data_IF_116185377191
#
_entry.id   IF_116185377191
#
_cell.length_a   1.000
_cell.length_b   1.000
_cell.length_c   1.000
_cell.angle_alpha   90.00
_cell.angle_beta   90.00
_cell.angle_gamma   90.00
#
_symmetry.space_group_name_H-M   'P 1'
#
loop_
_entity.id
_entity.type
_entity.pdbx_description
1 polymer ?
#
# COMPACT_ATOMS: atom_id res chain seq x y z
N UNK A 1 -6.27 -24.25 18.64
CA UNK A 1 -5.96 -24.81 17.00
C UNK A 1 -5.13 -23.76 17.34
N UNK A 2 -3.95 -24.58 17.12
CA UNK A 2 -2.53 -23.70 16.97
C UNK A 2 -2.56 -22.57 15.94
N UNK A 3 -2.59 -21.41 16.37
CA UNK A 3 -2.41 -20.14 15.35
C UNK A 3 -1.56 -20.47 14.23
N UNK A 4 -1.82 -20.89 12.81
CA UNK A 4 -1.23 -21.48 11.95
C UNK A 4 0.06 -19.78 11.48
N UNK A 5 1.15 -19.44 11.51
CA UNK A 5 1.73 -18.61 10.83
C UNK A 5 1.32 -18.15 9.75
N UNK A 6 1.31 -16.41 9.60
CA UNK A 6 0.79 -15.90 8.16
C UNK A 6 1.65 -16.35 6.83
N UNK A 7 3.14 -16.72 7.43
CA UNK A 7 3.36 -17.60 5.71
C UNK A 7 3.17 -18.69 5.15
N UNK A 8 2.53 -19.29 6.11
CA UNK A 8 1.59 -20.54 6.17
C UNK A 8 0.63 -20.41 5.61
N UNK A 9 -0.25 -19.63 5.88
CA UNK A 9 -1.51 -19.01 5.62
C UNK A 9 -1.47 -18.52 4.02
N UNK A 10 -0.61 -17.54 3.92
CA UNK A 10 -0.38 -17.07 2.55
C UNK A 10 -0.12 -18.47 1.55
N UNK A 11 0.94 -19.26 1.73
CA UNK A 11 1.39 -20.42 0.83
C UNK A 11 0.50 -21.10 0.43
N UNK A 12 -0.42 -21.60 1.70
CA UNK A 12 -1.41 -22.85 1.02
C UNK A 12 -2.57 -22.20 1.38
N UNK A 13 -2.75 -20.87 0.72
CA UNK A 13 -4.10 -20.26 0.14
C UNK A 13 -4.42 -20.80 -0.88
N UNK A 14 -5.31 -21.73 -1.28
CA UNK A 14 -5.19 -22.27 -2.38
C UNK A 14 -6.79 -21.16 -3.63
N UNK A 15 -6.57 -20.58 -4.88
CA UNK A 15 -7.47 -19.64 -5.43
C UNK A 15 -7.86 -20.21 -6.88
N UNK A 16 -9.18 -20.12 -7.13
CA UNK A 16 -9.64 -20.11 -7.96
C UNK A 16 -8.80 -19.36 -9.53
N UNK A 17 -9.38 -19.55 -10.83
CA UNK A 17 -9.02 -18.40 -11.50
C UNK A 17 -8.72 -17.15 -11.49
N UNK A 18 -9.97 -17.05 -11.12
CA UNK A 18 -10.78 -15.48 -11.52
C UNK A 18 -10.84 -15.15 -9.89
N UNK A 19 -9.80 -15.85 -8.65
CA UNK A 19 -9.89 -15.03 -6.97
C UNK A 19 -8.31 -14.51 -7.19
N UNK A 20 -8.73 -13.51 -6.07
CA UNK A 20 -7.04 -13.05 -5.53
C UNK A 20 -7.10 -13.07 -4.15
N UNK A 21 -6.26 -12.97 -3.35
CA UNK A 21 -6.07 -13.32 -1.93
C UNK A 21 -5.04 -11.83 -2.04
N UNK A 22 -5.98 -11.14 -0.41
CA UNK A 22 -5.09 -10.12 -0.18
C UNK A 22 -4.62 -10.48 1.57
N UNK A 23 -3.77 -10.21 2.02
CA UNK A 23 -3.40 -10.40 3.54
C UNK A 23 -2.60 -9.32 3.48
N UNK A 24 -3.26 -8.19 4.87
CA UNK A 24 -3.19 -7.57 5.67
C UNK A 24 -1.95 -7.12 6.49
N UNK A 25 -0.63 -6.88 6.52
CA UNK A 25 0.28 -6.57 7.24
C UNK A 25 0.63 -5.44 8.32
N UNK A 26 -0.43 -4.51 7.96
CA UNK A 26 -1.06 -3.58 8.52
C UNK A 26 -0.38 -1.83 8.04
N UNK A 27 -0.58 -0.59 8.58
CA UNK A 27 -0.71 0.49 7.96
C UNK A 27 -1.01 0.67 6.73
N UNK A 28 -0.25 0.19 6.20
CA UNK A 28 -0.33 0.31 4.19
C UNK A 28 -0.21 -1.05 3.59
N UNK A 29 0.50 -1.68 4.58
CA UNK A 29 1.09 -2.72 3.60
C UNK A 29 -0.04 -4.38 3.42
N UNK A 30 0.35 -4.84 2.04
CA UNK A 30 -0.33 -5.81 2.14
C UNK A 30 0.47 -7.11 0.98
N UNK A 31 0.25 -8.20 1.30
CA UNK A 31 1.16 -9.28 0.09
C UNK A 31 -0.37 -9.81 -0.60
N UNK A 32 -0.38 -9.46 -1.88
CA UNK A 32 -1.18 -9.93 -3.03
C UNK A 32 -1.26 -11.01 -3.15
N UNK A 33 -1.75 -12.09 -3.19
CA UNK A 33 -1.35 -13.24 -3.77
C UNK A 33 -2.34 -13.72 -5.33
N UNK A 34 -1.93 -14.22 -6.24
CA UNK A 34 -2.74 -14.59 -7.72
C UNK A 34 -1.64 -15.08 -8.30
N UNK A 35 -2.96 -16.05 -8.56
CA UNK A 35 -2.67 -17.23 -9.18
C UNK A 35 -0.94 -17.95 -8.43
N UNK A 36 -0.04 -18.32 -8.68
CA UNK A 36 0.74 -18.69 -8.06
C UNK A 36 2.50 -17.46 -8.64
N UNK A 37 1.36 -16.32 -7.88
CA UNK A 37 2.24 -15.02 -8.13
C UNK A 37 1.94 -13.88 -6.66
N UNK A 38 2.92 -13.54 -5.89
CA UNK A 38 2.66 -12.90 -4.40
C UNK A 38 3.74 -11.70 -4.36
N UNK A 39 3.05 -10.67 -4.68
CA UNK A 39 3.19 -9.10 -4.77
C UNK A 39 2.78 -8.67 -3.70
N UNK A 40 4.27 -8.16 -2.72
CA UNK A 40 4.29 -7.00 -1.56
C UNK A 40 4.12 -5.75 -2.18
N UNK A 41 3.22 -4.87 -1.31
CA UNK A 41 3.03 -3.57 -1.55
C UNK A 41 3.49 -2.93 0.05
N UNK A 42 4.52 -2.19 0.21
CA UNK A 42 4.47 -1.15 1.01
C UNK A 42 4.30 -1.72 2.37
N UNK A 43 5.43 -2.76 2.47
CA UNK A 43 5.39 -3.80 3.16
C UNK A 43 6.44 -3.19 4.63
N UNK A 44 5.89 -2.85 5.48
CA UNK A 44 6.99 -2.06 6.51
C UNK A 44 6.34 -3.22 8.26
N UNK A 45 7.37 -3.45 7.62
CA UNK A 45 7.69 -5.21 9.15
C UNK A 45 8.75 -4.83 10.28
N UNK A 46 9.41 -3.34 10.32
CA UNK A 46 10.52 -3.71 11.26
C UNK A 46 10.01 -2.15 12.30
N UNK A 47 10.49 -1.55 13.20
CA UNK A 47 10.13 -0.40 14.09
C UNK A 47 11.33 0.50 13.56
N UNK A 48 11.73 0.54 11.85
CA UNK A 48 12.29 1.77 12.00
C UNK A 48 11.84 3.31 12.19
N UNK A 49 10.89 3.63 11.72
CA UNK A 49 10.00 5.02 12.07
C UNK A 49 10.27 5.14 13.36
N UNK A 50 9.62 3.53 14.54
CA UNK A 50 9.43 3.84 15.80
C UNK A 50 11.04 4.47 16.27
N UNK A 51 12.50 4.05 15.61
CA UNK A 51 13.61 4.01 16.42
C UNK A 51 14.18 5.61 15.29
N UNK A 52 13.94 5.82 14.14
CA UNK A 52 14.18 7.21 13.57
C UNK A 52 13.62 8.19 13.54
N UNK A 53 12.34 8.49 13.80
CA UNK A 53 11.42 9.45 13.40
C UNK A 53 10.64 9.99 14.45
N UNK A 54 10.97 9.32 15.98
CA UNK A 54 9.95 9.71 16.88
C UNK A 54 10.97 11.09 17.93
N UNK A 55 9.94 11.53 18.16
CA UNK A 55 10.63 12.79 18.97
C UNK A 55 9.49 12.77 20.44
N UNK A 56 9.59 14.27 21.01
CA UNK A 56 9.49 14.07 22.60
C UNK A 56 7.94 14.63 21.93
N UNK A 57 7.32 15.55 20.95
CA UNK A 57 6.30 15.98 20.63
C UNK A 57 5.25 14.96 19.70
N UNK A 58 5.86 14.12 19.05
CA UNK A 58 5.46 12.73 18.23
C UNK A 58 6.05 11.82 17.99
N UNK A 59 5.69 10.85 19.11
CA UNK A 59 6.08 9.43 19.72
C UNK A 59 5.62 8.44 18.69
N UNK A 60 6.54 8.35 17.71
CA UNK A 60 5.95 7.10 17.00
C UNK A 60 6.28 5.58 17.62
N UNK A 61 4.92 5.39 17.83
CA UNK A 61 5.39 4.12 18.26
C UNK A 61 4.30 2.91 17.93
N UNK A 62 4.66 1.67 17.43
CA UNK A 62 3.83 0.58 16.82
C UNK A 62 2.72 0.53 17.94
N UNK A 63 1.26 0.28 17.65
CA UNK A 63 0.41 -0.42 18.31
C UNK A 63 0.64 -1.78 18.40
N UNK A 64 0.77 -2.01 17.36
CA UNK A 64 1.05 -3.70 17.37
C UNK A 64 2.37 -4.22 17.13
N UNK A 65 2.76 -5.15 17.09
CA UNK A 65 3.73 -5.92 16.04
C UNK A 65 3.28 -6.52 14.89
N UNK A 66 4.68 -6.67 13.88
CA UNK A 66 4.37 -6.72 12.79
C UNK A 66 3.57 -8.39 12.73
N UNK A 67 2.65 -9.02 11.94
CA UNK A 67 2.42 -9.95 12.06
C UNK A 67 3.35 -11.39 11.24
N UNK A 68 4.24 -10.39 10.84
CA UNK A 68 5.30 -11.57 10.08
C UNK A 68 6.81 -10.76 10.35
N UNK A 69 7.82 -11.61 10.16
CA UNK A 69 8.94 -10.95 10.12
C UNK A 69 9.27 -11.24 8.60
N UNK A 70 10.20 -9.96 8.42
CA UNK A 70 10.71 -9.46 6.82
C UNK A 70 11.16 -10.78 6.22
N UNK A 71 12.34 -11.49 7.24
CA UNK A 71 13.20 -13.06 6.57
C UNK A 71 12.65 -13.40 6.40
N UNK A 72 10.85 -13.57 6.94
CA UNK A 72 9.60 -14.16 5.97
C UNK A 72 9.25 -14.38 4.99
N UNK A 73 9.90 -13.79 3.91
CA UNK A 73 9.18 -13.36 2.80
C UNK A 73 9.85 -13.62 1.66
N UNK A 74 10.86 -15.01 1.89
CA UNK A 74 11.63 -15.97 1.15
C UNK A 74 10.70 -16.13 0.01
N UNK A 75 9.35 -15.68 -0.59
CA UNK A 75 8.64 -16.00 -1.46
C UNK A 75 7.99 -15.25 -1.78
N UNK A 76 8.28 -14.02 -2.17
CA UNK A 76 7.55 -12.90 -2.60
C UNK A 76 8.64 -12.50 -4.17
N UNK A 77 7.56 -12.75 -5.31
CA UNK A 77 8.12 -12.43 -6.52
C UNK A 77 7.98 -10.70 -6.94
N UNK A 78 7.39 -10.02 -5.92
CA UNK A 78 7.62 -8.45 -6.75
C UNK A 78 7.55 -7.64 -4.96
N UNK A 79 8.18 -6.78 -5.29
CA UNK A 79 8.23 -6.36 -3.97
C UNK A 79 7.62 -4.68 -4.56
N UNK A 80 6.87 -3.83 -4.00
CA UNK A 80 6.61 -2.26 -4.51
C UNK A 80 6.45 -1.25 -3.57
N UNK A 81 7.23 -0.16 -3.28
CA UNK A 81 7.20 0.79 -2.58
C UNK A 81 6.41 1.84 -3.35
N UNK A 82 5.15 2.54 -2.89
CA UNK A 82 4.94 4.35 -3.08
C UNK A 82 5.69 4.90 -3.36
N UNK A 83 6.26 5.60 -2.06
CA UNK A 83 7.08 6.16 -1.79
C UNK A 83 8.34 6.25 -0.95
N UNK A 84 8.99 7.24 -0.71
CA UNK A 84 10.34 6.64 -0.07
C UNK A 84 10.11 7.04 1.69
N UNK A 85 8.45 7.03 1.69
CA UNK A 85 8.87 7.40 3.41
C UNK A 85 9.01 6.11 4.14
N UNK A 86 9.66 6.01 5.51
CA UNK A 86 10.15 4.69 5.88
C UNK A 86 8.88 3.37 6.42
N UNK A 87 7.38 4.30 6.20
CA UNK A 87 6.70 3.37 6.46
C UNK A 87 6.06 2.65 5.25
N UNK A 88 6.48 3.00 4.11
CA UNK A 88 6.20 2.61 2.46
C UNK A 88 7.75 2.15 2.74
N UNK A 89 8.64 2.19 2.12
CA UNK A 89 9.59 1.73 1.68
C UNK A 89 11.07 1.85 3.18
N UNK A 90 10.62 0.48 3.67
CA UNK A 90 11.11 0.16 5.16
C UNK A 90 12.71 -0.48 4.45
N UNK A 91 13.79 0.80 5.24
CA UNK A 91 14.95 -0.15 4.67
C UNK A 91 15.55 -1.06 5.52
N UNK A 92 14.91 -1.16 6.50
CA UNK A 92 15.26 -2.93 7.48
C UNK A 92 14.52 -4.12 6.54
N UNK A 93 13.20 -3.75 6.45
CA UNK A 93 12.66 -4.93 5.83
C UNK A 93 13.05 -4.92 4.42
N UNK A 94 13.47 -3.88 3.46
CA UNK A 94 13.93 -4.15 2.19
C UNK A 94 15.31 -5.33 2.52
N UNK A 95 16.15 -4.80 3.21
CA UNK A 95 17.25 -5.22 3.30
C UNK A 95 17.08 -6.55 3.57
N UNK A 96 16.19 -6.91 4.77
CA UNK A 96 16.02 -8.47 5.08
C UNK A 96 15.56 -9.58 3.82
N UNK A 97 14.66 -8.93 2.94
CA UNK A 97 14.05 -9.58 1.68
C UNK A 97 15.04 -9.59 0.85
N UNK A 98 16.12 -8.72 0.69
CA UNK A 98 17.63 -9.02 -0.83
C UNK A 98 18.19 -10.05 -0.20
N UNK A 99 18.14 -9.95 1.03
CA UNK A 99 19.16 -11.32 1.47
C UNK A 99 18.67 -12.59 1.86
N UNK A 100 17.08 -12.91 2.09
CA UNK A 100 16.82 -14.21 2.15
C UNK A 100 15.70 -14.59 0.91
N UNK A 101 15.67 -13.21 -0.22
CA UNK A 101 14.73 -13.55 -1.17
C UNK A 101 15.75 -12.72 -2.43
N UNK A 102 17.03 -12.97 -2.96
CA UNK A 102 17.73 -12.36 -4.39
C UNK A 102 17.22 -12.44 -5.47
N UNK A 103 15.83 -13.21 -5.85
CA UNK A 103 15.33 -13.26 -6.98
C UNK A 103 13.81 -12.25 -6.73
N UNK A 104 14.00 -11.71 -6.11
CA UNK A 104 12.75 -10.42 -5.86
C UNK A 104 13.00 -9.16 -6.86
N UNK A 105 11.96 -8.56 -7.17
CA UNK A 105 12.28 -7.56 -8.00
C UNK A 105 11.62 -6.78 -7.60
N UNK A 106 11.95 -5.06 -7.25
CA UNK A 106 11.31 -3.99 -6.69
C UNK A 106 11.04 -2.93 -7.66
N UNK A 107 10.22 -2.57 -7.53
CA UNK A 107 9.13 -1.51 -8.50
C UNK A 107 9.43 -0.24 -7.40
N UNK A 108 9.46 0.72 -8.33
CA UNK A 108 9.30 2.05 -7.55
C UNK A 108 9.06 2.96 -8.86
N UNK A 109 8.73 4.25 -7.92
CA UNK A 109 8.83 5.73 -9.09
C UNK A 109 10.38 5.70 -9.36
N UNK A 110 10.70 6.14 -10.78
CA UNK A 110 12.22 6.60 -11.41
C UNK A 110 12.42 7.65 -10.61
N UNK A 111 11.55 8.45 -9.76
CA UNK A 111 12.22 9.71 -8.73
C UNK A 111 13.06 8.80 -7.81
N UNK A 112 12.25 8.11 -6.61
CA UNK A 112 13.35 7.13 -6.02
C UNK A 112 13.92 6.42 -6.01
N UNK A 113 14.17 5.44 -7.34
CA UNK A 113 15.23 4.51 -7.69
C UNK A 113 16.29 4.57 -6.44
N UNK A 114 17.14 6.17 -6.59
CA UNK A 114 18.35 6.06 -6.10
C UNK A 114 17.68 6.22 -4.46
N UNK A 115 17.43 5.94 -4.20
CA UNK A 115 16.45 5.95 -2.25
C UNK A 115 16.75 4.56 -2.26
N UNK A 116 16.18 3.52 -3.39
CA UNK A 116 16.02 1.97 -2.49
C UNK A 116 17.21 1.81 -2.72
N UNK A 117 18.49 2.03 -4.12
CA UNK A 117 19.85 1.75 -4.17
C UNK A 117 20.88 2.29 -3.33
N UNK A 118 20.35 3.55 -2.25
CA UNK A 118 21.22 3.74 -0.44
C UNK A 118 20.96 2.36 -0.16
N UNK A 119 19.95 1.80 0.09
CA UNK A 119 19.08 1.19 1.51
C UNK A 119 20.31 -0.27 0.56
N UNK A 120 21.10 -0.22 0.04
CA UNK A 120 22.14 -1.46 -0.03
C UNK A 120 21.62 -2.50 -1.44
N UNK A 121 20.09 -2.23 -2.08
CA UNK A 121 19.24 -3.23 -2.77
C UNK A 121 20.51 -3.50 -3.92
N UNK A 122 20.29 -4.80 -4.74
CA UNK A 122 21.07 -4.54 -6.49
C UNK A 122 20.11 -3.76 -7.41
N UNK A 123 21.56 -3.36 -7.99
CA UNK A 123 20.73 -2.26 -8.83
C UNK A 123 20.19 -2.50 -10.19
N UNK A 124 20.30 -4.30 -10.33
CA UNK A 124 19.76 -5.31 -11.39
C UNK A 124 18.32 -5.39 -10.92
N UNK A 125 18.03 -5.10 -9.68
CA UNK A 125 16.86 -6.06 -9.14
C UNK A 125 15.81 -4.52 -8.67
N UNK A 126 15.95 -3.33 -9.04
CA UNK A 126 15.59 -1.92 -8.67
C UNK A 126 14.89 -1.50 -10.12
N UNK A 127 13.84 -2.05 -10.20
CA UNK A 127 13.25 -1.21 -11.68
C UNK A 127 12.27 0.01 -11.11
N UNK A 128 12.60 1.07 -11.76
CA UNK A 128 12.01 2.44 -11.95
C UNK A 128 10.96 2.81 -12.92
N UNK A 129 9.56 2.86 -12.41
CA UNK A 129 8.92 2.93 -13.52
C UNK A 129 8.16 4.61 -13.65
N UNK A 130 7.84 4.65 -14.66
CA UNK A 130 7.38 6.21 -15.28
C UNK A 130 5.15 5.81 -15.22
N UNK A 131 5.36 7.16 -14.51
CA UNK A 131 3.89 6.98 -14.22
C UNK A 131 2.95 7.05 -15.60
N UNK A 132 1.64 6.21 -15.39
CA UNK A 132 0.89 6.31 -16.62
C UNK A 132 1.07 5.22 -17.55
N UNK A 133 2.15 4.82 -17.70
CA UNK A 133 2.80 3.91 -18.36
C UNK A 133 2.85 2.47 -17.85
N UNK A 134 1.78 1.33 -18.87
CA UNK A 134 1.47 0.24 -18.18
C UNK A 134 2.88 -0.97 -18.15
N UNK A 135 3.44 -1.47 -17.10
CA UNK A 135 4.42 -2.76 -17.61
C UNK A 135 3.60 -4.17 -17.08
N UNK A 136 4.10 -5.15 -17.75
CA UNK A 136 3.98 -6.24 -18.01
C UNK A 136 4.98 -6.95 -17.13
N UNK A 137 4.11 -7.56 -15.93
CA UNK A 137 5.26 -8.74 -14.93
C UNK A 137 5.22 -9.83 -15.30
N UNK A 138 3.85 -10.23 -16.12
CA UNK A 138 3.52 -11.73 -16.64
C UNK A 138 2.37 -11.97 -17.30
N UNK A 139 2.58 -12.34 -18.52
CA UNK A 139 1.53 -12.62 -18.95
C UNK A 139 -0.21 -12.49 -18.87
N UNK A 140 -0.31 -12.35 -17.80
CA UNK A 140 -1.68 -12.06 -17.12
C UNK A 140 -1.56 -10.61 -15.84
N UNK A 141 -0.14 -10.12 -15.34
CA UNK A 141 -0.37 -9.63 -14.76
C UNK A 141 0.43 -8.23 -15.38
N UNK A 142 -0.11 -6.84 -15.19
CA UNK A 142 0.57 -5.58 -15.74
C UNK A 142 -0.09 -4.55 -14.23
N UNK A 143 0.91 -3.57 -14.40
CA UNK A 143 1.06 -2.86 -13.02
C UNK A 143 1.24 -0.99 -14.12
N UNK A 144 0.75 -0.15 -13.56
CA UNK A 144 0.28 1.19 -13.86
C UNK A 144 0.80 2.24 -12.99
N UNK A 145 2.18 2.61 -12.58
CA UNK A 145 2.28 3.45 -11.41
C UNK A 145 0.93 4.62 -11.96
N UNK A 146 0.49 5.50 -10.78
CA UNK A 146 -0.42 6.96 -11.20
C UNK A 146 0.16 7.58 -10.28
N UNK A 147 0.27 8.82 -10.64
CA UNK A 147 0.59 9.99 -9.59
C UNK A 147 -0.22 9.87 -8.30
N UNK A 148 0.21 10.18 -7.15
CA UNK A 148 -0.06 10.27 -5.98
C UNK A 148 0.15 11.96 -5.45
N UNK A 149 -0.96 12.55 -4.75
CA UNK A 149 -0.90 13.59 -4.09
C UNK A 149 -0.86 13.88 -2.90
N UNK A 150 0.79 13.47 -1.96
CA UNK A 150 1.20 13.42 -0.79
C UNK A 150 0.52 15.08 -0.19
N UNK A 151 -1.15 15.30 0.00
CA UNK A 151 -1.37 16.52 -0.07
C UNK A 151 -1.00 17.44 -1.46
N UNK A 152 0.27 17.41 -2.25
CA UNK A 152 0.35 18.20 -3.36
C UNK A 152 0.98 16.99 -4.45
N UNK A 153 1.36 17.29 -5.64
CA UNK A 153 1.95 16.56 -6.54
C UNK A 153 3.45 16.87 -6.49
N UNK A 154 4.07 15.95 -6.44
CA UNK A 154 5.63 16.53 -5.86
C UNK A 154 6.37 15.82 -7.06
N UNK A 155 7.46 16.39 -7.92
CA UNK A 155 8.34 16.35 -9.25
C UNK A 155 9.60 16.01 -8.69
N UNK A 156 10.86 15.56 -9.13
CA UNK A 156 11.87 15.30 -9.18
C UNK A 156 12.26 16.52 -10.08
N UNK A 157 13.66 16.89 -10.64
CA UNK A 157 14.59 17.30 -11.36
C UNK A 157 14.01 16.63 -12.64
N UNK A 158 14.02 15.87 -12.72
CA UNK A 158 13.34 15.06 -14.02
C UNK A 158 12.02 15.39 -14.52
N UNK A 159 11.23 15.46 -13.95
CA UNK A 159 10.18 15.56 -13.93
C UNK A 159 9.46 14.17 -13.73
N UNK A 160 9.89 13.09 -13.49
CA UNK A 160 9.11 11.80 -12.37
C UNK A 160 8.79 12.51 -11.33
N UNK A 161 7.66 11.98 -10.78
CA UNK A 161 6.38 11.87 -9.64
C UNK A 161 7.29 11.02 -8.38
N UNK A 162 7.75 11.82 -7.31
CA UNK A 162 8.30 11.21 -6.23
C UNK A 162 7.33 10.04 -5.02
N UNK A 163 5.72 10.50 -5.36
CA UNK A 163 4.66 9.70 -4.48
C UNK A 163 4.11 8.77 -5.93
N UNK A 164 3.65 7.87 -5.58
CA UNK A 164 2.55 7.44 -6.88
C UNK A 164 1.57 5.98 -6.19
N UNK A 165 0.73 5.64 -6.68
CA UNK A 165 0.29 4.59 -6.20
C UNK A 165 0.44 3.53 -7.14
N UNK A 166 -0.03 2.08 -7.26
CA UNK A 166 -0.12 1.22 -8.19
C UNK A 166 -1.34 1.04 -8.54
N UNK A 167 -1.82 0.58 -9.80
CA UNK A 167 -2.56 -0.09 -10.27
C UNK A 167 -2.54 -1.43 -11.14
N UNK A 168 -2.78 -2.29 -10.35
CA UNK A 168 -2.74 -3.83 -11.12
C UNK A 168 -3.70 -3.96 -11.80
N UNK A 169 -3.47 -4.82 -13.30
CA UNK A 169 -4.23 -5.54 -13.53
C UNK A 169 -3.90 -7.27 -13.38
N UNK A 170 -4.62 -8.01 -12.85
CA UNK A 170 -4.28 -9.53 -12.34
C UNK A 170 -5.67 -10.24 -12.92
N UNK A 171 -5.30 -10.19 -14.58
CA UNK A 171 -6.10 -11.13 -15.06
C UNK A 171 -7.92 -10.56 -15.47
N UNK A 172 -7.51 -9.41 -15.54
CA UNK A 172 -8.93 -8.58 -15.49
C UNK A 172 -9.49 -8.32 -14.15
N UNK A 173 -9.26 -8.85 -12.95
CA UNK A 173 -9.26 -7.64 -11.93
C UNK A 173 -8.43 -7.04 -11.45
N UNK A 174 -9.15 -5.51 -11.65
CA UNK A 174 -8.63 -4.18 -10.98
C UNK A 174 -8.37 -3.90 -9.96
N UNK A 175 -6.83 -3.62 -9.13
CA UNK A 175 -6.64 -3.29 -7.99
C UNK A 175 -5.32 -1.49 -7.88
N UNK A 176 -6.25 -0.98 -7.35
CA UNK A 176 -5.11 0.05 -6.65
C UNK A 176 -4.95 0.25 -5.37
N UNK A 177 -3.98 0.60 -5.08
CA UNK A 177 -3.12 0.97 -3.94
C UNK A 177 -2.42 2.24 -4.26
N UNK A 178 -3.52 2.83 -3.24
CA UNK A 178 -2.97 4.57 -3.56
C UNK A 178 -1.52 4.70 -2.73
N UNK A 179 -1.11 3.92 -1.97
CA UNK A 179 -0.07 4.23 -1.04
C UNK A 179 -0.78 5.76 -0.08
N UNK A 180 0.37 7.16 0.47
CA UNK A 180 -0.30 7.75 1.18
C UNK A 180 -0.97 8.94 -0.36
N UNK A 181 -1.69 9.40 -0.37
CA UNK A 181 -2.51 10.20 -0.78
C UNK A 181 -3.35 10.79 -0.68
N UNK A 182 -3.78 12.30 -1.41
CA UNK A 182 -4.98 12.98 -1.10
C UNK A 182 -5.71 13.12 -2.94
N UNK A 183 -7.04 13.66 -2.83
CA UNK A 183 -7.88 13.34 -4.27
C UNK A 183 -6.97 14.81 -4.98
N UNK A 184 -7.09 14.68 -5.92
CA UNK A 184 -6.37 15.56 -7.30
C UNK A 184 -7.40 15.36 -8.69
N UNK A 185 -6.93 16.97 -9.63
CA UNK A 185 -7.55 16.62 -10.91
C UNK A 185 -7.36 15.46 -11.46
N UNK A 186 -7.77 14.77 -12.36
CA UNK A 186 -7.68 13.88 -13.03
C UNK A 186 -7.59 12.30 -12.51
N UNK A 187 -7.45 11.81 -11.25
CA UNK A 187 -7.12 10.89 -10.16
C UNK A 187 -8.71 10.00 -10.92
N UNK A 188 -9.68 10.57 -10.84
CA UNK A 188 -10.83 9.89 -11.50
C UNK A 188 -10.95 9.28 -12.64
N UNK A 189 -10.28 9.57 -13.24
CA UNK A 189 -10.29 9.47 -15.01
C UNK A 189 -8.94 8.19 -14.84
N UNK A 190 -7.96 8.16 -14.46
CA UNK A 190 -6.95 7.44 -14.46
C UNK A 190 -7.27 5.81 -13.46
N UNK A 191 -8.49 6.15 -12.29
CA UNK A 191 -9.18 5.04 -12.00
C UNK A 191 -10.20 4.35 -11.96
N UNK A 192 -10.82 5.27 -12.97
CA UNK A 192 -12.15 4.64 -13.60
C UNK A 192 -12.71 3.17 -14.05
N UNK A 193 -13.64 2.17 -13.03
CA UNK A 193 -13.78 1.14 -13.46
C UNK A 193 -12.43 0.24 -12.60
N UNK A 194 -11.89 1.08 -11.59
CA UNK A 194 -11.06 -0.19 -10.84
C UNK A 194 -12.23 -0.86 -10.07
N UNK A 195 -12.15 -2.20 -9.61
CA UNK A 195 -12.53 -2.93 -8.99
C UNK A 195 -12.55 -3.13 -7.54
N UNK A 196 -11.05 -3.28 -7.21
CA UNK A 196 -10.64 -2.95 -5.63
C UNK A 196 -9.84 -1.43 -5.44
N UNK A 197 -10.43 -0.85 -4.62
CA UNK A 197 -9.35 0.34 -3.90
C UNK A 197 -9.01 0.32 -2.73
N UNK A 198 -7.35 0.17 -2.54
CA UNK A 198 -6.75 0.40 -1.29
C UNK A 198 -6.60 1.91 -1.18
N UNK A 199 -6.97 2.51 -0.03
CA UNK A 199 -6.74 4.08 0.10
C UNK A 199 -6.67 4.26 1.46
N UNK A 200 -5.73 5.13 1.87
CA UNK A 200 -5.18 5.84 3.21
C UNK A 200 -7.26 7.23 4.04
N UNK A 201 -7.60 7.23 5.00
CA UNK A 201 -8.83 6.95 5.38
C UNK A 201 -7.89 7.78 6.47
N UNK A 202 -6.85 7.93 7.18
CA UNK A 202 -6.21 8.86 8.13
C UNK A 202 -6.85 10.17 8.27
N UNK A 203 -6.97 10.74 6.79
CA UNK A 203 -7.14 12.16 6.38
C UNK A 203 -5.98 13.12 7.04
N UNK A 204 -6.41 14.67 7.35
CA UNK A 204 -5.50 15.61 7.53
C UNK A 204 -6.06 16.67 8.35
N UNK A 205 -5.22 17.39 9.29
CA UNK A 205 -5.62 17.96 10.07
C UNK A 205 -4.90 19.47 10.90
N UNK A 206 -5.15 20.28 11.15
CA UNK A 206 -4.23 21.55 11.30
C UNK A 206 -2.85 20.84 11.93
N UNK A 207 -3.24 20.77 13.17
CA UNK A 207 -2.42 20.12 14.00
C UNK A 207 -1.45 18.96 13.97
N UNK A 208 -1.65 18.47 12.98
CA UNK A 208 -0.80 17.05 12.75
C UNK A 208 -0.42 17.71 11.47
N UNK A 209 -0.57 18.36 10.92
CA UNK A 209 0.52 19.43 9.34
C UNK A 209 1.00 20.32 9.91
N UNK A 210 0.50 21.09 11.21
CA UNK A 210 1.58 22.63 11.17
C UNK A 210 2.31 22.19 12.41
N UNK A 211 1.97 21.56 13.66
CA UNK A 211 2.62 21.28 14.83
C UNK A 211 3.14 19.74 15.32
N UNK A 212 3.08 19.16 14.15
CA UNK A 212 3.73 17.70 14.06
C UNK A 212 4.55 17.23 13.45
N UNK A 213 4.29 18.05 11.92
CA UNK A 213 5.17 17.80 10.59
C UNK A 213 4.47 16.63 10.01
N UNK A 214 3.17 16.49 10.25
CA UNK A 214 2.49 15.03 9.62
C UNK A 214 1.95 15.42 8.06
N UNK A 215 2.06 14.73 7.23
CA UNK A 215 1.94 15.18 5.90
C UNK A 215 0.11 14.18 5.70
N UNK A 216 -0.71 14.99 5.33
CA UNK A 216 -2.00 14.33 5.28
C UNK A 216 -2.44 12.92 4.17
N UNK A 217 -3.07 12.39 4.30
CA UNK A 217 -3.98 11.80 3.25
C UNK A 217 -5.51 11.85 2.91
N UNK A 218 -5.45 11.08 1.97
CA UNK A 218 -7.39 11.19 2.02
C UNK A 218 -7.99 10.74 3.83
N UNK A 219 -9.25 11.69 3.45
CA UNK A 219 -10.36 11.29 4.73
C UNK A 219 -11.39 10.37 4.08
N UNK A 220 -11.64 9.85 5.25
CA UNK A 220 -13.37 8.81 4.99
C UNK A 220 -14.35 9.32 3.79
N UNK A 221 -14.48 10.41 3.76
CA UNK A 221 -15.88 11.07 2.92
C UNK A 221 -14.88 10.85 1.56
N UNK A 222 -13.42 11.89 1.52
CA UNK A 222 -12.71 11.75 0.07
C UNK A 222 -12.64 10.37 -0.54
N UNK A 223 -12.10 9.32 0.30
CA UNK A 223 -12.66 7.70 0.00
C UNK A 223 -13.47 7.25 -0.68
N UNK A 224 -14.67 7.35 0.20
CA UNK A 224 -16.14 6.95 -0.03
C UNK A 224 -16.32 7.51 -1.71
N UNK A 225 -15.91 9.11 -1.54
CA UNK A 225 -16.72 9.82 -2.69
C UNK A 225 -16.01 9.19 -4.26
N UNK A 226 -14.39 8.67 -3.56
CA UNK A 226 -14.04 8.58 -4.93
C UNK A 226 -14.25 7.12 -5.27
N UNK A 227 -14.51 5.71 -4.48
CA UNK A 227 -15.01 4.44 -4.83
C UNK A 227 -15.55 4.78 -5.64
N UNK A 228 -16.66 5.62 -5.23
CA UNK A 228 -18.37 5.72 -5.61
C UNK A 228 -17.62 5.94 -7.37
N UNK A 229 -17.09 7.05 -6.94
CA UNK A 229 -16.47 7.89 -8.68
C UNK A 229 -16.43 7.20 -9.71
N UNK A 230 -15.47 6.12 -9.24
CA UNK A 230 -14.87 5.13 -10.21
C UNK A 230 -15.63 3.86 -10.16
N UNK A 231 -16.48 3.78 -9.70
CA UNK A 231 -17.40 2.68 -9.71
C UNK A 231 -17.08 1.23 -9.12
N UNK A 232 -15.79 1.43 -7.97
CA UNK A 232 -15.43 0.38 -7.42
C UNK A 232 -16.36 -0.55 -6.91
N UNK A 233 -15.64 -2.05 -6.98
CA UNK A 233 -16.72 -3.22 -6.20
C UNK A 233 -16.24 -3.07 -5.32
N UNK A 234 -15.29 -2.65 -4.42
CA UNK A 234 -15.09 -3.16 -3.41
C UNK A 234 -13.91 -2.21 -2.57
N UNK A 235 -13.70 -1.31 -1.52
CA UNK A 235 -12.90 -0.15 -0.49
C UNK A 235 -12.75 -1.04 0.34
N UNK A 236 -11.47 -0.60 0.46
CA UNK A 236 -10.45 -1.33 1.96
C UNK A 236 -9.71 -0.10 2.46
N UNK A 237 -10.41 0.51 3.55
CA UNK A 237 -9.54 1.66 3.95
C UNK A 237 -8.04 0.98 4.66
N UNK A 238 -6.95 1.98 4.56
CA UNK A 238 -5.40 1.70 4.99
C UNK A 238 -5.45 2.87 5.87
N UNK A 239 -4.18 2.86 6.26
CA UNK A 239 -3.35 3.73 7.23
C UNK A 239 -4.19 4.45 8.22
N UNK A 240 -4.82 3.57 9.05
CA UNK A 240 -5.52 3.79 10.26
C UNK A 240 -5.34 3.26 11.59
N UNK A 241 -4.44 2.16 11.43
CA UNK A 241 -4.87 1.59 12.65
C UNK A 241 -3.24 1.46 13.24
N UNK A 242 -1.97 2.04 13.42
CA UNK A 242 -1.02 1.51 13.42
C UNK A 242 -0.28 2.14 14.32
N UNK A 243 -0.30 3.60 14.32
CA UNK A 243 0.19 5.35 15.21
C UNK A 243 -1.29 5.80 15.91
N UNK A 244 -0.95 5.84 17.19
CA UNK A 244 -1.78 6.79 17.45
C UNK A 244 -2.09 7.79 17.21
N UNK A 245 -0.56 8.80 16.79
CA UNK A 245 -0.31 10.02 16.62
C UNK A 245 -1.48 10.05 15.00
N UNK A 246 -1.24 9.67 13.71
CA UNK A 246 -1.78 9.36 13.07
C UNK A 246 -2.96 8.03 12.20
N UNK A 247 -3.57 8.14 13.59
CA UNK A 247 -4.72 7.09 13.30
C UNK A 247 -6.19 7.50 13.23
N UNK A 248 -7.31 6.86 12.85
CA UNK A 248 -8.07 7.09 12.83
C UNK A 248 -9.24 5.87 13.33
N UNK A 249 -10.59 5.98 14.59
CA UNK A 249 -11.24 5.09 14.52
C UNK A 249 -11.74 4.91 13.16
N UNK A 250 -12.06 3.48 13.29
CA UNK A 250 -12.81 2.87 11.30
C UNK A 250 -14.12 2.75 12.08
N UNK A 251 -14.31 3.26 12.74
CA UNK A 251 -15.92 3.76 12.96
C UNK A 251 -16.60 4.57 12.31
N UNK A 252 -15.25 6.16 12.30
CA UNK A 252 -15.53 7.20 11.43
C UNK A 252 -15.77 6.44 9.96
N UNK A 253 -14.66 5.74 9.27
CA UNK A 253 -15.10 5.38 8.29
C UNK A 253 -16.44 4.56 8.06
N UNK A 254 -16.64 3.82 8.58
CA UNK A 254 -17.74 2.77 8.73
C UNK A 254 -19.10 4.12 8.50
N UNK A 255 -19.49 4.82 9.57
CA UNK A 255 -20.63 6.08 9.49
C UNK A 255 -20.80 6.82 8.30
N UNK A 256 -19.27 7.30 7.86
CA UNK A 256 -18.93 8.19 6.82
C UNK A 256 -19.52 7.17 5.50
N UNK A 257 -18.51 6.56 5.01
CA UNK A 257 -19.11 5.00 3.57
C UNK A 257 -20.66 4.64 4.02
N UNK A 258 -21.23 4.25 5.16
CA UNK A 258 -22.70 3.80 4.77
C UNK A 258 -23.73 5.24 4.82
N UNK A 259 -23.09 6.33 4.78
CA UNK A 259 -23.74 7.17 4.63
C UNK A 259 -23.48 7.89 3.02
N UNK A 260 -22.62 8.27 2.54
CA UNK A 260 -22.17 8.85 1.29
C UNK A 260 -22.07 7.65 0.48
N UNK A 261 -22.30 6.56 0.45
CA UNK A 261 -22.00 5.43 -0.56
C UNK A 261 -22.66 3.94 0.10
N UNK A 262 -24.04 4.50 0.35
CA UNK A 262 -24.70 3.07 1.24
C UNK A 262 -24.59 1.89 0.34
N UNK A 263 -24.43 1.97 -0.62
CA UNK A 263 -24.40 0.49 -1.66
C UNK A 263 -22.49 0.23 -2.32
N UNK A 264 -21.86 1.32 -1.42
CA UNK A 264 -20.51 0.97 -1.68
C UNK A 264 -19.87 -0.64 -0.78
N UNK A 265 -19.35 -1.56 -1.27
CA UNK A 265 -18.82 -3.00 -0.27
C UNK A 265 -17.84 -2.13 0.14
N UNK A 266 -17.24 -3.03 0.99
CA UNK A 266 -16.10 -1.98 2.47
C UNK A 266 -15.26 -3.12 2.90
N UNK A 267 -14.25 -3.84 3.08
CA UNK A 267 -13.65 -4.50 3.92
C UNK A 267 -12.43 -3.75 5.10
N UNK A 268 -12.39 -3.66 6.22
CA UNK A 268 -11.74 -2.95 7.71
C UNK A 268 -10.86 -4.68 8.01
N UNK A 269 -9.63 -4.59 7.42
CA UNK A 269 -8.48 -5.77 7.86
C UNK A 269 -7.98 -5.19 9.51
N UNK A 270 -7.61 -6.08 9.78
CA UNK A 270 -6.75 -6.75 11.39
C UNK A 270 -5.25 -7.11 10.84
N UNK A 271 -4.46 -6.90 11.07
CA UNK A 271 -3.24 -7.11 10.85
C UNK A 271 -3.30 -8.62 10.64
N UNK A 272 -2.32 -9.41 9.70
CA UNK A 272 -2.38 -10.71 9.54
C UNK A 272 -3.84 -11.36 9.15
N UNK A 273 -4.83 -10.72 8.46
CA UNK A 273 -6.51 -11.00 8.12
C UNK A 273 -5.92 -11.43 6.68
N UNK A 274 -6.67 -12.48 6.04
CA UNK A 274 -6.45 -12.94 4.77
C UNK A 274 -8.23 -12.52 4.42
N UNK A 275 -8.20 -12.06 2.93
CA UNK A 275 -9.60 -11.83 2.17
C UNK A 275 -9.30 -12.50 1.14
N UNK A 276 -10.25 -13.54 0.41
CA UNK A 276 -10.43 -13.57 -0.62
C UNK A 276 -11.16 -12.90 -1.52
N UNK A 277 -11.04 -11.84 -2.30
CA UNK A 277 -11.58 -11.55 -3.73
C UNK A 277 -12.25 -12.56 -4.61
N UNK A 278 -13.45 -12.67 -4.89
CA UNK A 278 -13.74 -13.27 -6.09
C UNK A 278 -15.28 -12.16 -6.81
N UNK A 279 -15.15 -12.16 -8.40
CA UNK A 279 -16.11 -11.31 -8.78
C UNK A 279 -17.46 -11.61 -8.89
#
# INVERSE_FOLDING_TARGET
MQNQSLKTTVLETRLLPDQLALFYLGQVGFIVKFREKYILIDGYLSDYVDRTCATELVPWKRRYPAPMSAEELDFIDYVFCTHSHYDHADPDTLRAIAKVNPKATYYVSNAIRETLLSYGLPADAVIGLSCDTPVALTDFISVTAIPAAHEELHKNANGDYEEVGFRFDLGGITLYHAGDGCPYDGLVERLMNTDILLLPVNGKDYFRRYVSDIIGNFDSREASLLAKAVHAKLLIPTHFDLYDVNALNPATFVDTVTTLAPDQRYHIFKPGERYIYAD
#
